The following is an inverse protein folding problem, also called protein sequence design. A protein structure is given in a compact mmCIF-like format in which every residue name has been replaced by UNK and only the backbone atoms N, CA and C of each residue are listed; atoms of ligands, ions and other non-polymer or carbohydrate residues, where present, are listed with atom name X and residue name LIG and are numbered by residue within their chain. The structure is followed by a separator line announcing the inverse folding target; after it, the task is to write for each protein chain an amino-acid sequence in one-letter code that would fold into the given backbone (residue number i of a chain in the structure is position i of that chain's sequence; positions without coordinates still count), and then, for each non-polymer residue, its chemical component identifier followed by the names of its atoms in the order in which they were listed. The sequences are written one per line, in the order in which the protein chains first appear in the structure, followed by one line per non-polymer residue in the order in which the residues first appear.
data_IF_648745950053
#
_entry.id   IF_648745950053
#
_cell.length_a   1.000
_cell.length_b   1.000
_cell.length_c   1.000
_cell.angle_alpha   90.00
_cell.angle_beta   90.00
_cell.angle_gamma   90.00
#
_symmetry.space_group_name_H-M   'P 1'
#
loop_
_entity.id
_entity.type
_entity.pdbx_description
1 polymer ?
#
# COMPACT_ATOMS: atom_id res chain seq x y z
N UNK A 1 -25.28 12.31 12.09
CA UNK A 1 -24.85 10.86 12.90
C UNK A 1 -23.39 11.09 12.09
N UNK A 2 -21.87 11.12 12.78
CA UNK A 2 -20.56 11.44 12.16
C UNK A 2 -20.44 10.02 11.47
N UNK A 3 -20.25 9.95 9.87
CA UNK A 3 -19.47 8.73 9.77
C UNK A 3 -18.52 8.77 9.98
N UNK A 4 -17.52 7.85 10.71
CA UNK A 4 -16.77 7.40 10.77
C UNK A 4 -15.85 6.51 9.69
N UNK A 5 -15.61 7.27 8.75
CA UNK A 5 -14.69 6.70 7.88
C UNK A 5 -13.45 6.74 8.00
N UNK A 6 -13.13 4.99 8.31
CA UNK A 6 -12.13 4.34 8.21
C UNK A 6 -11.29 4.44 7.15
N UNK A 7 -11.54 5.38 6.31
CA UNK A 7 -10.43 5.25 4.96
C UNK A 7 -9.22 5.71 5.07
N UNK A 8 -8.71 4.98 4.31
CA UNK A 8 -7.53 4.82 3.85
C UNK A 8 -6.46 5.89 3.68
N UNK A 9 -7.69 7.45 4.00
CA UNK A 9 -7.03 8.88 4.52
C UNK A 9 -6.73 8.89 5.51
N UNK A 10 -6.37 8.08 6.48
CA UNK A 10 -6.03 8.16 7.94
C UNK A 10 -4.14 7.87 7.99
N UNK A 11 -3.71 7.23 6.71
CA UNK A 11 -2.43 6.68 6.43
C UNK A 11 -0.91 7.35 5.91
N UNK A 12 -1.08 8.87 5.54
CA UNK A 12 -0.48 9.67 4.89
C UNK A 12 -1.03 10.99 5.86
N UNK A 13 -0.42 11.52 7.40
CA UNK A 13 -0.48 12.66 7.55
C UNK A 13 0.89 13.74 7.71
N UNK A 14 0.99 14.62 7.72
CA UNK A 14 1.57 15.75 7.67
C UNK A 14 3.38 15.53 7.95
N UNK A 15 2.98 14.90 8.80
CA UNK A 15 4.62 14.66 9.37
C UNK A 15 5.15 12.97 9.68
N UNK A 16 5.06 12.33 9.08
CA UNK A 16 5.39 11.12 8.87
C UNK A 16 5.19 10.63 10.10
N UNK A 17 4.55 10.69 10.92
CA UNK A 17 4.47 9.83 12.21
C UNK A 17 4.02 8.63 11.99
N UNK A 18 2.88 8.12 11.07
CA UNK A 18 2.05 7.51 10.79
C UNK A 18 3.13 6.20 10.36
N UNK A 19 4.35 6.51 9.73
CA UNK A 19 5.46 5.70 8.96
C UNK A 19 6.43 5.22 10.07
N UNK A 20 6.16 5.52 11.34
CA UNK A 20 6.89 4.95 12.67
C UNK A 20 5.89 4.51 13.28
N UNK A 21 4.29 4.37 12.98
CA UNK A 21 3.90 3.22 13.70
C UNK A 21 3.59 1.93 13.11
N UNK A 22 3.88 1.79 11.84
CA UNK A 22 4.32 0.17 10.94
C UNK A 22 4.56 -0.36 11.95
N UNK A 23 4.31 -1.78 12.15
CA UNK A 23 4.88 -2.82 12.78
C UNK A 23 6.42 -3.20 12.63
N UNK A 24 7.53 -3.69 13.06
CA UNK A 24 8.74 -4.85 12.10
C UNK A 24 8.15 -5.48 11.34
N UNK A 25 8.86 -5.45 9.87
CA UNK A 25 7.94 -6.49 8.84
C UNK A 25 8.16 -8.04 9.37
N UNK A 26 8.90 -8.59 10.50
CA UNK A 26 8.63 -9.89 10.53
C UNK A 26 6.83 -9.66 11.45
N UNK A 27 6.44 -8.72 12.10
CA UNK A 27 5.57 -8.72 12.89
C UNK A 27 4.05 -8.18 12.36
N UNK A 28 4.59 -7.68 11.31
CA UNK A 28 3.64 -7.23 10.61
C UNK A 28 3.44 -8.65 9.45
N UNK A 29 4.42 -9.43 8.91
CA UNK A 29 3.95 -10.49 8.20
C UNK A 29 3.55 -11.34 9.09
N UNK A 30 3.25 -11.32 10.42
CA UNK A 30 2.84 -12.34 11.24
C UNK A 30 1.40 -11.89 11.67
N UNK A 31 1.30 -10.68 11.98
CA UNK A 31 -0.47 -10.30 11.95
C UNK A 31 -0.96 -10.54 10.75
N UNK A 32 -0.50 -10.05 9.24
CA UNK A 32 -1.96 -10.61 8.33
C UNK A 32 -1.69 -12.04 8.05
N UNK A 33 -0.76 -12.85 8.54
CA UNK A 33 -0.90 -14.28 8.10
C UNK A 33 -2.54 -14.96 9.25
N UNK A 34 -2.09 -14.17 10.30
CA UNK A 34 -3.52 -14.57 11.34
C UNK A 34 -4.66 -13.58 10.60
N UNK A 35 -4.90 -12.56 10.50
CA UNK A 35 -5.80 -11.77 9.47
C UNK A 35 -6.58 -12.92 9.04
N UNK A 36 -5.61 -12.97 7.74
CA UNK A 36 -5.63 -13.86 6.72
C UNK A 36 -6.64 -15.62 6.95
N UNK A 37 -6.08 -16.21 8.02
CA UNK A 37 -6.36 -17.48 8.80
C UNK A 37 -7.63 -17.30 9.46
N UNK A 38 -7.90 -15.93 10.17
CA UNK A 38 -9.60 -15.43 10.53
C UNK A 38 -10.38 -15.91 9.61
N UNK A 39 -10.16 -14.74 8.78
CA UNK A 39 -11.31 -14.85 7.39
C UNK A 39 -10.93 -16.07 6.48
N UNK A 40 -10.37 -17.28 6.31
CA UNK A 40 -10.29 -18.64 6.25
C UNK A 40 -11.59 -19.37 7.08
N UNK A 41 -11.41 -18.69 8.34
CA UNK A 41 -12.38 -19.33 9.17
C UNK A 41 -13.89 -19.32 9.95
N UNK A 42 -13.86 -17.47 9.68
CA UNK A 42 -15.37 -17.47 9.52
C UNK A 42 -16.11 -17.08 7.79
N UNK A 43 -15.63 -17.34 6.90
CA UNK A 43 -15.80 -16.50 5.32
C UNK A 43 -15.09 -18.13 4.75
N UNK A 44 -16.47 -18.73 4.44
CA UNK A 44 -16.64 -20.31 3.72
C UNK A 44 -15.89 -19.69 2.18
N UNK A 45 -17.18 -18.95 1.63
CA UNK A 45 -16.68 -17.93 0.04
C UNK A 45 -15.07 -17.39 0.09
N UNK A 46 -14.33 -17.76 -0.99
CA UNK A 46 -12.73 -17.34 -0.87
C UNK A 46 -12.97 -16.05 -1.25
N UNK A 47 -13.88 -15.30 -2.47
CA UNK A 47 -13.93 -14.39 -3.14
C UNK A 47 -14.59 -13.20 -2.34
N UNK A 48 -15.38 -13.59 -0.81
CA UNK A 48 -15.85 -12.69 -0.22
C UNK A 48 -14.61 -12.07 1.21
N UNK A 49 -13.28 -12.78 1.20
CA UNK A 49 -12.44 -12.82 2.05
C UNK A 49 -11.45 -11.36 1.79
N UNK A 50 -11.69 -10.60 3.10
CA UNK A 50 -11.01 -9.67 3.31
C UNK A 50 -9.75 -9.83 3.50
N UNK A 51 -8.75 -10.51 3.62
CA UNK A 51 -7.50 -10.56 3.94
C UNK A 51 -7.39 -12.04 3.48
N UNK A 52 -6.11 -11.26 2.57
CA UNK A 52 -5.31 -12.74 1.58
C UNK A 52 -4.15 -13.07 2.09
N UNK A 53 -3.15 -14.27 2.25
CA UNK A 53 -2.19 -14.47 2.35
C UNK A 53 -1.44 -15.62 1.44
N UNK A 54 -0.70 -15.18 0.36
CA UNK A 54 -0.45 -16.54 -0.23
C UNK A 54 1.48 -16.34 0.23
N UNK A 55 1.94 -17.09 0.96
CA UNK A 55 2.94 -17.29 1.38
C UNK A 55 3.77 -18.05 0.05
N UNK A 56 3.45 -18.66 -0.83
CA UNK A 56 4.25 -19.31 -2.27
C UNK A 56 4.07 -18.51 -3.40
N UNK A 57 3.49 -16.81 -3.52
CA UNK A 57 3.23 -16.44 -4.33
C UNK A 57 4.37 -16.47 -5.35
N UNK A 58 5.78 -16.34 -5.22
CA UNK A 58 6.46 -16.48 -5.78
C UNK A 58 7.94 -17.52 -5.19
N UNK A 59 8.99 -17.70 -5.66
CA UNK A 59 9.77 -18.00 -5.03
C UNK A 59 10.51 -17.39 -4.11
N UNK A 60 10.37 -18.09 -2.49
CA UNK A 60 11.10 -17.12 -1.40
C UNK A 60 10.38 -15.80 -1.20
N UNK A 61 8.56 -15.58 -2.20
CA UNK A 61 8.14 -14.36 -1.69
C UNK A 61 6.81 -14.30 -1.37
N UNK A 62 6.09 -13.96 -0.37
CA UNK A 62 5.09 -13.68 0.38
C UNK A 62 4.15 -12.36 -0.29
N UNK A 63 3.17 -12.64 -0.79
CA UNK A 63 2.04 -11.67 -0.92
C UNK A 63 0.89 -11.67 0.22
N UNK A 64 0.38 -10.35 0.44
CA UNK A 64 -0.92 -10.32 1.31
C UNK A 64 -1.22 -9.53 0.33
N UNK A 65 -2.53 -9.76 0.22
CA UNK A 65 -3.51 -8.53 0.01
C UNK A 65 -4.41 -7.80 0.84
N UNK A 66 -5.30 -7.31 1.06
CA UNK A 66 -5.98 -6.30 1.67
C UNK A 66 -7.16 -5.83 0.66
N UNK A 67 -8.33 -6.75 0.33
CA UNK A 67 -9.40 -5.95 -0.67
C UNK A 67 -10.76 -5.58 0.18
N UNK A 68 -10.94 -4.24 -0.36
CA UNK A 68 -12.59 -4.30 0.47
C UNK A 68 -13.58 -4.57 -0.20
N UNK A 69 -13.46 -5.25 -1.66
CA UNK A 69 -14.48 -5.47 -2.32
C UNK A 69 -15.55 -3.98 -3.02
N UNK A 70 -14.91 -2.69 -2.34
CA UNK A 70 -15.66 -1.56 -2.42
C UNK A 70 -14.49 -0.45 -3.59
N UNK A 71 -13.23 -0.90 -4.01
CA UNK A 71 -12.01 0.03 -4.66
C UNK A 71 -11.32 -0.10 -4.32
N UNK A 72 -10.82 -0.05 -2.76
CA UNK A 72 -9.51 -0.25 -2.06
C UNK A 72 -8.90 -1.10 -2.14
N UNK A 73 -7.64 -1.47 -1.98
CA UNK A 73 -6.97 -2.46 -2.31
C UNK A 73 -5.32 -2.14 -1.44
N UNK A 74 -4.89 -2.87 -1.00
CA UNK A 74 -3.63 -2.95 -0.72
C UNK A 74 -2.87 -4.25 -0.64
N UNK A 75 -1.47 -4.50 -1.84
CA UNK A 75 -0.42 -4.94 -1.47
C UNK A 75 0.73 -4.90 -1.05
N UNK A 76 1.01 -6.17 -0.22
CA UNK A 76 2.31 -6.57 1.06
C UNK A 76 2.83 -7.54 0.35
N UNK A 77 4.46 -7.19 -0.36
CA UNK A 77 5.12 -8.33 -0.78
C UNK A 77 6.25 -8.20 -0.11
N UNK A 78 6.12 -9.59 0.71
CA UNK A 78 7.50 -10.25 1.35
C UNK A 78 9.14 -10.48 0.81
N UNK A 79 9.86 -10.35 0.64
CA UNK A 79 11.30 -10.75 0.35
C UNK A 79 12.25 -10.72 0.80
N UNK A 80 13.70 -11.63 0.19
CA UNK A 80 14.92 -11.47 0.96
C UNK A 80 15.94 -10.03 1.00
N UNK A 81 15.24 -9.21 0.28
CA UNK A 81 15.34 -7.60 0.09
C UNK A 81 14.81 -6.67 0.78
N UNK A 82 13.11 -6.91 1.40
CA UNK A 82 12.95 -6.51 2.13
C UNK A 82 11.52 -6.18 1.98
N UNK A 83 10.68 -5.41 2.29
CA UNK A 83 9.05 -5.07 1.90
C UNK A 83 8.66 -4.22 1.50
N UNK A 84 7.54 -4.33 0.27
CA UNK A 84 7.00 -3.12 -0.09
C UNK A 84 5.76 -2.92 -0.53
N UNK A 85 4.56 -2.15 0.10
CA UNK A 85 3.75 -2.24 0.26
C UNK A 85 2.95 -1.14 -0.81
N UNK A 86 1.94 -1.58 -1.68
CA UNK A 86 1.33 -0.54 -3.22
C UNK A 86 0.32 -0.64 -2.24
N UNK A 87 -0.78 1.17 -2.00
CA UNK A 87 -2.48 0.82 -2.09
C UNK A 87 -3.00 1.94 -2.81
N UNK A 88 -4.27 1.21 -3.20
CA UNK A 88 -5.19 2.15 -3.64
C UNK A 88 -6.25 2.77 -2.84
N UNK A 89 -6.80 3.53 -3.02
CA UNK A 89 -7.71 4.40 -2.25
C UNK A 89 -8.60 5.33 -3.62
N UNK A 90 -9.91 4.44 -3.82
CA UNK A 90 -10.61 5.41 -4.87
C UNK A 90 -10.67 6.50 -4.99
N UNK A 91 -11.37 6.58 -4.07
CA UNK A 91 -11.29 8.30 -3.20
C UNK A 91 -10.78 9.37 -2.94
N UNK A 92 -9.48 8.54 -3.02
CA UNK A 92 -7.88 9.77 -3.27
C UNK A 92 -8.03 10.56 -4.40
N UNK A 93 -7.53 11.72 -3.98
CA UNK A 93 -7.29 12.70 -4.79
C UNK A 93 -5.78 12.37 -5.71
N UNK A 94 -4.61 11.35 -5.26
CA UNK A 94 -3.72 11.28 -5.35
C UNK A 94 -4.28 9.81 -6.29
N UNK A 95 -4.96 9.54 -6.86
CA UNK A 95 -5.68 8.26 -7.66
C UNK A 95 -5.41 8.42 -8.89
N UNK A 96 -5.24 7.75 -9.89
CA UNK A 96 -4.64 7.57 -11.26
C UNK A 96 -6.31 8.30 -12.05
N UNK A 97 -7.05 7.82 -11.58
CA UNK A 97 -8.69 8.47 -11.90
C UNK A 97 -9.17 9.28 -11.55
N UNK A 98 -8.19 10.01 -10.69
CA UNK A 98 -8.54 11.83 -10.38
C UNK A 98 -7.98 12.65 -11.78
N UNK A 99 -7.04 11.94 -12.18
CA UNK A 99 -6.26 12.81 -13.21
C UNK A 99 -6.77 12.82 -14.95
N UNK A 100 -6.26 13.57 -15.73
CA UNK A 100 -6.69 13.42 -17.19
C UNK A 100 -6.48 12.80 -17.71
N UNK A 101 -5.13 12.20 -17.84
CA UNK A 101 -4.41 11.12 -18.46
C UNK A 101 -4.56 9.85 -17.85
N UNK A 102 -5.07 9.45 -17.28
CA UNK A 102 -5.18 8.14 -15.91
C UNK A 102 -3.91 7.78 -15.56
N UNK A 103 -2.83 8.68 -15.26
CA UNK A 103 -1.51 8.68 -14.79
C UNK A 103 -1.33 8.56 -13.35
N UNK A 104 -0.10 7.57 -12.65
CA UNK A 104 0.09 7.58 -11.51
C UNK A 104 0.56 9.21 -11.05
N UNK A 105 0.33 9.03 -10.17
CA UNK A 105 0.70 10.80 -9.27
C UNK A 105 2.49 10.84 -9.16
N UNK A 106 3.01 11.63 -10.07
CA UNK A 106 4.04 11.52 -10.00
C UNK A 106 5.02 12.07 -8.19
N UNK A 107 5.93 10.76 -8.53
CA UNK A 107 6.70 10.88 -7.30
C UNK A 107 6.49 9.70 -6.35
N UNK A 108 4.98 8.70 -6.78
CA UNK A 108 5.24 7.83 -6.05
C UNK A 108 5.86 6.76 -5.82
N UNK A 109 6.60 6.36 -6.70
CA UNK A 109 7.52 5.30 -6.92
C UNK A 109 9.05 6.28 -7.12
N UNK A 110 9.26 7.45 -6.66
CA UNK A 110 10.35 8.14 -6.50
C UNK A 110 11.75 7.23 -5.37
N UNK A 111 12.84 7.03 -5.75
CA UNK A 111 13.61 6.53 -5.06
C UNK A 111 13.26 4.53 -4.35
N UNK A 112 12.31 4.48 -5.17
CA UNK A 112 11.93 3.21 -5.23
C UNK A 112 13.17 1.81 -4.76
N UNK A 113 13.84 1.22 -4.52
CA UNK A 113 14.50 0.56 -4.79
C UNK A 113 14.25 -1.03 -5.79
N UNK A 114 15.19 -0.58 -6.51
CA UNK A 114 14.64 -1.44 -7.92
C UNK A 114 14.63 -3.46 -7.84
N UNK A 115 15.23 -3.67 -6.28
CA UNK A 115 15.32 -4.78 -5.77
C UNK A 115 13.81 -5.19 -5.68
N UNK A 116 13.36 -3.78 -5.06
CA UNK A 116 11.29 -4.29 -4.92
C UNK A 116 10.38 -3.83 -5.67
N UNK A 117 11.06 -3.05 -6.30
CA UNK A 117 9.83 -2.04 -7.53
C UNK A 117 9.41 -2.99 -8.68
N UNK A 118 10.99 -3.85 -9.00
CA UNK A 118 10.17 -4.75 -10.13
C UNK A 118 9.24 -5.94 -9.76
N UNK A 119 8.95 -6.33 -8.32
CA UNK A 119 7.49 -7.29 -7.85
C UNK A 119 6.31 -7.12 -8.36
N UNK A 120 6.24 -5.50 -8.80
CA UNK A 120 4.95 -4.95 -8.80
C UNK A 120 4.96 -4.83 -10.30
N UNK A 121 5.56 -5.41 -10.95
CA UNK A 121 5.37 -5.36 -12.79
C UNK A 121 4.22 -6.38 -12.97
N UNK A 122 4.16 -7.21 -11.70
CA UNK A 122 2.77 -8.82 -12.08
C UNK A 122 1.84 -8.27 -12.44
N UNK A 123 0.98 -8.25 -13.27
CA UNK A 123 -0.27 -7.68 -13.91
C UNK A 123 -1.24 -7.86 -12.74
N UNK A 124 -1.25 -8.91 -11.80
CA UNK A 124 -2.06 -8.94 -11.16
C UNK A 124 -1.87 -8.32 -9.90
N UNK A 125 -0.96 -7.33 -9.98
CA UNK A 125 -1.24 -5.79 -9.17
C UNK A 125 -1.28 -4.70 -9.16
N UNK A 126 -1.97 -4.67 -10.80
CA UNK A 126 -2.11 -3.80 -10.96
C UNK A 126 -1.39 -2.10 -11.05
N UNK A 127 -0.10 -2.22 -11.28
CA UNK A 127 0.97 -1.11 -10.61
C UNK A 127 0.16 0.20 -10.49
N UNK A 128 -0.53 1.06 -11.85
CA UNK A 128 -0.84 2.29 -12.01
C UNK A 128 -1.39 2.46 -11.09
N UNK A 129 -2.75 1.41 -10.63
CA UNK A 129 -3.80 1.90 -9.79
C UNK A 129 -3.20 1.81 -8.59
N UNK A 130 -2.60 3.28 -7.71
CA UNK A 130 -1.71 3.56 -6.93
C UNK A 130 -2.02 4.61 -6.45
N UNK A 131 -1.96 4.88 -4.91
CA UNK A 131 -2.19 5.97 -4.19
C UNK A 131 -1.57 6.57 -3.11
N UNK A 132 -0.46 5.29 -2.88
CA UNK A 132 0.67 5.55 -2.05
C UNK A 132 1.74 3.90 -2.56
N UNK A 133 2.76 4.32 -2.31
CA UNK A 133 4.20 3.25 -2.39
C UNK A 133 4.59 3.49 -1.01
N UNK A 134 5.12 2.75 0.29
CA UNK A 134 6.03 2.25 1.21
C UNK A 134 6.61 1.34 0.68
N UNK A 135 7.90 1.49 1.36
CA UNK A 135 9.33 -0.02 1.12
C UNK A 135 10.05 0.10 2.71
N UNK A 136 10.41 -0.93 3.08
CA UNK A 136 11.94 -0.93 3.75
C UNK A 136 12.51 -2.21 3.19
N UNK A 137 14.16 -1.77 3.19
CA UNK A 137 14.93 -2.79 2.72
C UNK A 137 15.69 -3.64 3.76
N UNK A 138 15.65 -4.51 3.52
CA UNK A 138 16.60 -5.64 4.67
C UNK A 138 17.24 -4.83 5.77
N UNK A 139 17.14 -4.54 6.70
CA UNK A 139 18.52 -3.83 7.52
C UNK A 139 18.05 -2.77 7.88
N UNK A 140 17.40 -1.99 7.44
CA UNK A 140 17.01 -0.66 7.07
C UNK A 140 15.86 -0.25 8.62
N UNK A 141 16.63 1.04 9.32
CA UNK A 141 15.70 0.68 10.51
C UNK A 141 14.36 1.82 10.29
N UNK A 142 14.16 2.01 9.25
CA UNK A 142 12.76 2.95 9.29
C UNK A 142 12.09 2.15 7.99
N UNK A 143 10.69 2.87 7.76
CA UNK A 143 9.99 2.97 6.53
C UNK A 143 10.24 3.74 5.47
N UNK A 144 10.09 3.81 4.16
CA UNK A 144 10.79 4.77 3.46
C UNK A 144 9.30 4.88 2.06
N UNK A 145 9.36 6.42 1.50
CA UNK A 145 8.44 6.36 0.51
C UNK A 145 8.63 7.17 -0.55
N UNK A 146 8.40 7.47 -1.46
CA UNK A 146 8.42 8.83 -2.98
C UNK A 146 8.19 9.86 -2.24
N UNK A 147 8.69 10.84 -3.01
CA UNK A 147 8.92 12.00 -2.88
C UNK A 147 7.62 13.17 -3.37
N UNK A 148 6.29 11.85 -3.10
CA UNK A 148 5.04 12.81 -3.67
C UNK A 148 4.26 13.39 -2.67
N UNK A 149 4.96 13.17 -1.35
CA UNK A 149 4.29 14.27 -0.22
C UNK A 149 4.89 15.72 -0.50
N UNK A 150 5.60 15.89 -0.88
CA UNK A 150 6.27 17.41 -0.62
C UNK A 150 6.01 17.86 -1.68
N UNK A 151 5.20 17.14 -3.05
CA UNK A 151 4.71 17.68 -4.07
C UNK A 151 3.52 18.36 -4.13
N UNK A 152 2.53 18.16 -2.92
CA UNK A 152 1.52 17.69 -1.94
C UNK A 152 1.32 19.16 -1.17
N UNK A 153 2.32 19.48 -0.45
CA UNK A 153 2.57 20.52 0.47
C UNK A 153 3.08 21.98 -0.21
N UNK A 154 3.91 21.62 -1.41
CA UNK A 154 3.94 22.98 -2.33
C UNK A 154 2.70 23.28 -3.74
N UNK A 155 2.06 22.39 -3.78
CA UNK A 155 0.97 22.19 -4.29
C UNK A 155 -0.31 22.97 -3.27
N UNK A 156 -0.20 22.81 -2.23
CA UNK A 156 -1.02 23.73 -1.06
C UNK A 156 -0.76 24.74 -0.86
N UNK A 157 0.33 25.54 -1.21
CA UNK A 157 0.88 27.08 -0.90
C UNK A 157 0.58 27.39 -1.82
N UNK A 158 0.76 27.07 -3.24
CA UNK A 158 0.87 27.77 -4.88
C UNK A 158 -0.59 27.85 -5.37
N UNK A 159 -1.62 27.62 -4.80
CA UNK A 159 -3.25 27.43 -5.45
C UNK A 159 -3.95 27.20 -4.53
N UNK A 160 -4.72 28.70 -3.97
CA UNK A 160 -6.20 29.26 -3.78
C UNK A 160 -5.88 30.73 -4.37
N UNK A 161 -6.28 31.17 -5.60
CA UNK A 161 -6.96 32.18 -6.00
C UNK A 161 -7.00 32.13 -7.23
#
# INVERSE_FOLDING_TARGET
MRKVTYGINTWVDKEGIIMKQLPEPAELKQLLKIQAALDIIFCEEDWLRYHLFDNQWDKNISLATIDNGAGDVLFIIFTEAGIIMKGFDHESFLSPHARKEFEVYPGIYDHTPHSLLKYLEDESLEKEEVTFCIWRETGASSWEMGDYIFLTERMTDQNFY
#
